data_IF_431054574419
#
_entry.id   IF_431054574419
#
_cell.length_a   1.000
_cell.length_b   1.000
_cell.length_c   1.000
_cell.angle_alpha   90.00
_cell.angle_beta   90.00
_cell.angle_gamma   90.00
#
_symmetry.space_group_name_H-M   'P 1'
#
loop_
_entity.id
_entity.type
_entity.pdbx_description
1 polymer ?
#
# COMPACT_ATOMS: atom_id res chain seq x y z
N UNK A 1 -18.51 38.70 5.73
CA UNK A 1 -20.04 38.24 5.96
C UNK A 1 -20.14 37.09 7.01
N UNK A 2 -21.79 36.90 7.56
CA UNK A 2 -21.90 36.16 8.69
C UNK A 2 -22.30 35.05 8.05
N UNK A 3 -21.71 33.90 8.08
CA UNK A 3 -21.26 32.56 7.97
C UNK A 3 -22.35 31.45 8.56
N UNK A 4 -23.68 31.11 8.46
CA UNK A 4 -24.59 29.95 9.33
C UNK A 4 -24.08 28.63 9.19
N UNK A 5 -23.48 27.71 9.70
CA UNK A 5 -22.34 26.70 9.17
C UNK A 5 -23.74 25.37 10.28
N UNK A 6 -23.95 24.85 9.19
CA UNK A 6 -24.76 23.46 9.64
C UNK A 6 -24.00 21.73 9.67
N UNK A 7 -22.99 21.48 10.80
CA UNK A 7 -22.22 20.39 10.25
C UNK A 7 -23.02 19.29 11.43
N UNK A 8 -22.51 17.83 11.08
CA UNK A 8 -22.38 16.99 11.86
C UNK A 8 -21.59 17.29 13.08
N UNK A 9 -22.33 17.03 14.21
CA UNK A 9 -21.87 17.24 15.59
C UNK A 9 -20.53 16.75 15.64
N UNK A 10 -19.98 15.88 15.44
CA UNK A 10 -18.94 14.84 15.44
C UNK A 10 -18.00 16.01 14.60
N UNK A 11 -18.24 16.67 13.91
CA UNK A 11 -17.27 17.76 13.12
C UNK A 11 -16.87 18.91 13.71
N UNK A 12 -17.11 19.35 14.62
CA UNK A 12 -16.82 20.35 15.54
C UNK A 12 -15.64 20.50 15.84
N UNK A 13 -14.62 19.60 15.95
CA UNK A 13 -13.23 19.53 15.89
C UNK A 13 -12.25 19.84 15.03
N UNK A 14 -13.41 20.31 13.74
CA UNK A 14 -12.86 20.80 12.65
C UNK A 14 -12.01 22.42 12.95
N UNK A 15 -12.65 23.24 14.01
CA UNK A 15 -12.64 24.71 14.22
C UNK A 15 -11.35 24.19 15.30
N UNK A 16 -11.00 23.30 15.71
CA UNK A 16 -9.68 23.11 16.97
C UNK A 16 -8.59 23.35 16.35
N UNK A 17 -7.55 23.96 17.00
CA UNK A 17 -6.51 23.83 16.14
C UNK A 17 -5.67 22.49 16.29
N UNK A 18 -5.45 22.11 15.17
CA UNK A 18 -4.30 20.45 15.02
C UNK A 18 -3.71 20.42 13.88
N UNK A 19 -2.64 20.21 13.73
CA UNK A 19 -1.90 20.16 12.47
C UNK A 19 -2.16 18.96 11.64
N UNK A 20 -2.99 18.00 11.80
CA UNK A 20 -3.48 17.00 11.13
C UNK A 20 -5.02 17.00 11.61
N UNK A 21 -5.54 16.73 10.63
CA UNK A 21 -7.29 17.07 10.83
C UNK A 21 -7.89 15.70 9.75
N UNK A 22 -8.24 14.66 10.58
CA UNK A 22 -8.63 13.37 9.60
C UNK A 22 -10.03 12.82 9.77
N UNK A 23 -10.40 12.72 9.03
CA UNK A 23 -12.54 12.39 8.83
C UNK A 23 -12.62 10.96 7.92
N UNK A 24 -12.88 9.79 8.73
CA UNK A 24 -12.25 8.85 7.66
C UNK A 24 -14.02 8.46 8.32
N UNK A 25 -14.55 7.28 6.81
CA UNK A 25 -15.37 6.44 7.55
C UNK A 25 -16.48 5.77 6.27
N UNK A 26 -17.02 5.44 6.43
CA UNK A 26 -18.22 4.77 5.23
C UNK A 26 -19.03 6.19 4.36
N UNK A 27 -19.89 5.70 3.06
CA UNK A 27 -20.00 6.83 2.07
C UNK A 27 -21.35 7.05 3.14
N UNK A 28 -21.78 8.68 2.56
CA UNK A 28 -22.79 9.12 3.16
C UNK A 28 -22.70 9.90 4.42
N UNK A 29 -21.48 10.06 5.31
CA UNK A 29 -21.07 10.76 6.41
C UNK A 29 -21.43 12.36 6.30
N UNK A 30 -21.05 12.61 5.11
CA UNK A 30 -20.93 14.23 4.86
C UNK A 30 -19.82 15.03 4.66
N UNK A 31 -18.27 13.98 5.19
CA UNK A 31 -17.02 14.37 5.27
C UNK A 31 -16.63 16.11 4.33
N UNK A 32 -16.82 15.64 3.06
CA UNK A 32 -16.29 16.51 2.31
C UNK A 32 -17.33 17.76 1.94
N UNK A 33 -18.60 17.19 2.36
CA UNK A 33 -19.38 18.50 2.18
C UNK A 33 -18.79 19.09 3.84
N UNK A 34 -18.96 19.20 4.90
CA UNK A 34 -19.00 19.46 5.56
C UNK A 34 -17.16 20.65 5.83
N UNK A 35 -16.31 19.52 4.95
CA UNK A 35 -14.96 20.54 5.07
C UNK A 35 -14.73 21.28 3.93
N UNK A 36 -15.41 21.34 3.00
CA UNK A 36 -15.72 22.51 2.20
C UNK A 36 -16.13 23.79 3.32
N UNK A 37 -17.60 23.40 3.17
CA UNK A 37 -18.71 24.35 4.19
C UNK A 37 -17.29 25.24 5.08
N UNK A 38 -16.63 24.57 6.22
CA UNK A 38 -15.46 24.83 7.26
C UNK A 38 -14.79 25.77 6.23
N UNK A 39 -14.39 25.06 5.34
CA UNK A 39 -12.82 26.15 4.37
C UNK A 39 -13.59 27.33 3.94
N UNK A 40 -14.67 27.28 3.57
CA UNK A 40 -15.53 28.66 2.99
C UNK A 40 -15.56 29.34 3.83
N UNK A 41 -16.14 29.23 5.26
CA UNK A 41 -16.40 29.81 6.48
C UNK A 41 -15.27 30.53 6.84
N UNK A 42 -13.85 29.82 6.88
CA UNK A 42 -13.20 30.35 7.53
C UNK A 42 -12.22 30.84 6.51
N UNK A 43 -12.29 31.08 5.07
CA UNK A 43 -11.84 32.18 3.98
C UNK A 43 -12.68 33.01 3.83
N UNK A 44 -13.79 33.28 4.62
CA UNK A 44 -14.58 34.09 4.72
C UNK A 44 -14.28 35.18 5.75
N UNK A 45 -13.93 34.44 7.31
CA UNK A 45 -13.71 34.78 8.36
C UNK A 45 -12.20 35.61 8.33
N UNK A 46 -11.31 35.29 7.52
CA UNK A 46 -9.77 35.72 7.33
C UNK A 46 -9.20 35.41 6.17
N UNK A 47 -8.36 35.83 6.20
CA UNK A 47 -7.44 36.01 4.65
C UNK A 47 -7.09 34.49 4.52
N UNK A 48 -6.76 33.48 3.78
CA UNK A 48 -6.47 32.29 4.05
C UNK A 48 -6.04 31.69 2.65
N UNK A 49 -4.84 31.30 2.33
CA UNK A 49 -4.20 30.34 1.34
C UNK A 49 -4.72 29.10 1.38
N UNK A 50 -5.55 28.16 0.68
CA UNK A 50 -5.85 26.89 0.99
C UNK A 50 -5.48 26.41 -0.35
N UNK A 51 -4.79 24.56 -0.12
CA UNK A 51 -4.65 23.87 -1.15
C UNK A 51 -5.23 22.84 -0.90
N UNK A 52 -6.74 22.48 -2.22
CA UNK A 52 -7.49 21.77 -2.21
C UNK A 52 -6.35 20.41 -3.35
N UNK A 53 -5.78 19.20 -2.30
CA UNK A 53 -5.62 18.04 -3.29
C UNK A 53 -5.81 16.72 -3.01
N UNK A 54 -5.81 15.91 -4.55
CA UNK A 54 -5.89 14.85 -4.47
C UNK A 54 -4.42 13.76 -5.38
N UNK A 55 -4.56 12.36 -5.15
CA UNK A 55 -3.14 11.49 -5.73
C UNK A 55 -3.29 12.54 -6.72
N UNK A 56 -4.19 12.30 -7.88
CA UNK A 56 -4.20 11.99 -9.22
C UNK A 56 -5.07 13.46 -9.57
N UNK A 57 -4.54 14.46 -10.36
CA UNK A 57 -5.16 15.73 -10.85
C UNK A 57 -6.52 15.71 -11.40
N UNK A 58 -5.95 14.68 -12.57
CA UNK A 58 -7.76 14.33 -13.74
C UNK A 58 -8.83 14.26 -12.64
N UNK A 59 -9.51 14.25 -11.72
CA UNK A 59 -10.48 14.50 -11.34
C UNK A 59 -10.89 15.35 -10.54
N UNK A 60 -9.99 16.19 -10.07
CA UNK A 60 -10.18 17.57 -9.15
C UNK A 60 -11.25 18.91 -9.73
N UNK A 61 -11.06 18.78 -11.02
CA UNK A 61 -12.48 19.80 -11.42
C UNK A 61 -13.45 19.36 -11.40
N UNK A 62 -13.75 17.85 -11.73
CA UNK A 62 -14.78 17.66 -12.14
C UNK A 62 -15.63 17.50 -10.37
N UNK A 63 -14.86 17.02 -9.19
CA UNK A 63 -15.25 16.92 -7.74
C UNK A 63 -15.04 18.09 -6.79
N UNK A 64 -13.87 17.99 -6.64
CA UNK A 64 -13.95 19.32 -5.73
C UNK A 64 -13.69 20.78 -5.78
N UNK A 65 -13.59 20.71 -7.08
CA UNK A 65 -13.92 22.97 -7.57
C UNK A 65 -14.97 22.45 -7.55
N UNK A 66 -15.97 21.66 -8.26
CA UNK A 66 -17.68 21.74 -8.43
C UNK A 66 -18.14 21.53 -7.10
N UNK A 67 -17.37 20.92 -6.00
CA UNK A 67 -18.27 20.72 -4.54
C UNK A 67 -18.06 22.41 -3.86
N UNK A 68 -17.19 22.70 -4.19
CA UNK A 68 -16.47 24.26 -3.40
C UNK A 68 -17.91 24.88 -4.27
N UNK A 69 -17.98 25.32 -5.71
CA UNK A 69 -19.07 26.17 -6.57
C UNK A 69 -20.08 25.74 -5.84
N UNK A 70 -20.84 24.49 -5.89
CA UNK A 70 -22.19 24.38 -5.38
C UNK A 70 -22.49 25.14 -3.79
N UNK A 71 -21.22 24.74 -3.08
CA UNK A 71 -21.27 25.46 -1.51
C UNK A 71 -21.54 26.60 -1.14
N UNK A 72 -20.75 27.50 -2.41
CA UNK A 72 -20.75 28.47 -2.39
C UNK A 72 -22.06 29.35 -2.88
N UNK A 73 -22.76 28.63 -3.61
CA UNK A 73 -23.92 29.11 -3.86
C UNK A 73 -24.84 28.42 -2.63
N UNK A 74 -24.66 27.75 -2.06
CA UNK A 74 -26.20 26.99 -1.02
C UNK A 74 -25.53 28.22 0.15
N UNK A 75 -24.94 28.52 0.44
CA UNK A 75 -23.94 29.56 1.33
C UNK A 75 -24.22 31.09 1.28
N UNK A 76 -24.53 31.36 0.04
CA UNK A 76 -24.94 32.61 -0.25
C UNK A 76 -23.82 33.60 -0.41
N UNK A 77 -22.56 32.91 -0.68
CA UNK A 77 -21.33 33.16 -0.72
C UNK A 77 -21.20 34.04 -2.24
N UNK A 78 -21.89 34.24 -3.40
CA UNK A 78 -21.39 34.31 -4.31
C UNK A 78 -20.98 35.78 -4.43
N UNK A 79 -21.04 36.60 -3.89
CA UNK A 79 -21.14 38.15 -3.63
C UNK A 79 -19.26 38.05 -3.11
N UNK A 80 -18.96 36.91 -2.80
CA UNK A 80 -17.72 37.12 -1.64
C UNK A 80 -16.75 36.18 -2.18
N UNK A 81 -16.69 35.32 -3.27
CA UNK A 81 -16.02 34.27 -3.71
C UNK A 81 -16.39 34.46 -5.34
N UNK A 82 -15.41 34.87 -5.97
CA UNK A 82 -15.21 34.64 -7.45
C UNK A 82 -14.81 33.31 -7.68
N UNK A 83 -15.48 32.72 -8.86
CA UNK A 83 -14.64 30.95 -9.13
C UNK A 83 -14.18 31.06 -10.62
N UNK A 84 -13.05 30.94 -10.49
CA UNK A 84 -12.37 30.93 -12.15
C UNK A 84 -12.22 29.58 -12.06
N UNK A 85 -11.56 29.18 -13.41
CA UNK A 85 -11.43 27.46 -13.68
C UNK A 85 -10.10 26.84 -12.71
N UNK A 86 -9.36 27.38 -12.64
CA UNK A 86 -7.84 27.21 -11.84
C UNK A 86 -8.04 27.55 -10.55
N UNK A 87 -8.54 28.32 -9.80
CA UNK A 87 -8.71 28.46 -8.16
C UNK A 87 -10.28 29.72 -8.06
N UNK A 88 -10.13 29.91 -7.03
CA UNK A 88 -11.14 30.47 -6.25
C UNK A 88 -10.48 31.53 -5.17
N UNK A 89 -10.87 32.71 -5.63
CA UNK A 89 -11.06 34.17 -4.53
C UNK A 89 -11.78 34.85 -3.45
N UNK A 90 -11.68 34.96 -2.77
CA UNK A 90 -12.19 35.80 -1.46
C UNK A 90 -11.48 36.98 -1.97
N UNK A 91 -12.65 37.95 -0.89
CA UNK A 91 -13.14 39.12 -1.35
C UNK A 91 -11.52 39.86 -0.46
N UNK A 92 -11.58 39.08 0.85
CA UNK A 92 -10.60 39.86 1.17
C UNK A 92 -9.19 38.69 1.63
N UNK A 93 -8.49 38.48 -0.12
CA UNK A 93 -7.44 37.62 -0.62
C UNK A 93 -7.54 36.44 -0.34
N UNK A 94 -8.38 36.04 0.30
CA UNK A 94 -8.43 34.32 0.19
C UNK A 94 -8.30 33.40 -0.79
N UNK A 95 -7.43 32.31 -1.02
CA UNK A 95 -7.00 32.06 -2.36
C UNK A 95 -7.28 30.53 -2.28
N UNK A 96 -8.41 29.50 -2.84
CA UNK A 96 -8.25 28.13 -3.35
C UNK A 96 -7.52 27.68 -4.39
N UNK A 97 -6.42 27.00 -4.10
CA UNK A 97 -5.88 26.22 -5.36
C UNK A 97 -5.85 25.16 -5.15
N UNK A 98 -5.94 24.41 -6.47
CA UNK A 98 -6.09 22.57 -6.97
C UNK A 98 -4.78 22.09 -7.56
N UNK A 99 -4.18 20.63 -6.38
CA UNK A 99 -3.19 20.33 -7.61
C UNK A 99 -3.13 18.78 -7.37
N UNK A 100 -2.51 18.04 -8.12
CA UNK A 100 -2.83 16.03 -8.11
C UNK A 100 -1.19 16.03 -7.68
N UNK A 101 -0.73 15.24 -6.02
CA UNK A 101 0.20 15.13 -5.20
C UNK A 101 1.39 14.43 -6.59
N UNK A 102 0.61 13.35 -7.05
CA UNK A 102 1.63 12.42 -8.30
C UNK A 102 2.65 12.99 -9.24
N UNK A 103 1.76 14.10 -9.85
CA UNK A 103 2.52 14.63 -10.99
C UNK A 103 3.23 15.61 -11.09
N UNK A 104 3.55 16.37 -9.50
CA UNK A 104 4.27 17.01 -8.94
C UNK A 104 6.31 16.19 -8.54
N UNK A 105 6.65 16.97 -9.62
CA UNK A 105 8.15 16.98 -9.03
C UNK A 105 8.13 17.77 -8.07
N UNK A 106 9.39 17.61 -7.00
CA UNK A 106 9.71 18.30 -6.06
C UNK A 106 9.89 19.82 -5.78
N UNK A 107 9.95 20.42 -7.32
CA UNK A 107 10.26 21.88 -7.62
C UNK A 107 8.54 22.30 -7.77
N UNK A 108 7.78 22.03 -8.16
CA UNK A 108 6.59 22.26 -8.32
C UNK A 108 5.33 22.34 -7.17
N UNK A 109 5.87 21.09 -5.95
CA UNK A 109 4.99 21.23 -4.74
C UNK A 109 6.28 22.84 -3.88
N UNK A 110 7.05 22.77 -3.88
CA UNK A 110 7.50 24.12 -3.40
C UNK A 110 6.73 25.23 -4.06
N UNK A 111 5.80 25.28 -4.92
CA UNK A 111 5.44 26.80 -5.30
C UNK A 111 4.05 26.69 -4.32
N UNK A 112 4.08 26.13 -3.12
CA UNK A 112 2.50 25.68 -2.44
C UNK A 112 2.80 25.73 -1.15
N UNK A 113 3.89 27.08 -1.11
CA UNK A 113 4.98 27.46 0.24
C UNK A 113 3.81 28.38 0.59
N UNK A 114 4.03 28.61 2.15
CA UNK A 114 2.94 29.89 2.20
C UNK A 114 1.81 29.72 2.57
N UNK A 115 1.05 28.27 2.24
CA UNK A 115 -0.39 27.32 2.45
C UNK A 115 -0.92 27.66 3.79
N UNK A 116 -1.87 27.88 4.26
CA UNK A 116 -2.39 27.86 5.66
C UNK A 116 -3.16 26.55 5.47
N UNK A 117 -3.84 26.21 4.97
CA UNK A 117 -4.78 24.58 5.21
C UNK A 117 -4.28 24.07 3.91
N UNK A 118 -4.13 22.77 3.76
CA UNK A 118 -4.43 21.65 2.64
C UNK A 118 -5.45 20.54 3.01
N UNK A 119 -6.22 20.64 2.02
CA UNK A 119 -7.05 20.02 2.00
C UNK A 119 -6.88 18.53 1.37
N UNK A 120 -6.73 16.96 1.62
CA UNK A 120 -6.44 16.35 1.04
C UNK A 120 -7.97 15.42 0.46
N UNK A 121 -8.52 15.31 -0.08
CA UNK A 121 -9.88 14.95 -0.79
C UNK A 121 -9.81 12.98 -1.23
N UNK A 122 -10.26 12.30 -0.81
CA UNK A 122 -9.61 11.40 -1.43
C UNK A 122 -8.38 10.23 -0.55
N UNK A 123 -7.82 10.97 0.59
CA UNK A 123 -6.11 10.57 1.22
C UNK A 123 -6.19 8.76 1.38
N UNK A 124 -7.53 8.13 0.67
CA UNK A 124 -6.32 6.67 0.71
C UNK A 124 -5.48 6.57 -0.30
N UNK A 125 -5.64 7.10 -1.28
CA UNK A 125 -4.75 7.00 -2.29
C UNK A 125 -3.50 7.45 -2.23
N UNK A 126 -3.43 8.38 -1.33
CA UNK A 126 -1.93 9.28 -1.08
C UNK A 126 -0.51 8.01 -1.02
N UNK A 127 0.38 7.86 -1.71
CA UNK A 127 1.48 7.12 -1.79
C UNK A 127 2.29 8.05 -0.71
N UNK A 128 3.43 6.73 -0.22
CA UNK A 128 4.24 7.05 0.16
C UNK A 128 5.19 8.15 0.29
N UNK A 129 5.61 8.24 -1.09
CA UNK A 129 6.37 9.44 -1.76
C UNK A 129 5.51 10.80 -1.64
N UNK A 130 4.45 11.17 -1.81
CA UNK A 130 3.72 12.05 -1.88
C UNK A 130 3.62 12.69 -0.11
N UNK A 131 2.97 11.80 0.47
CA UNK A 131 3.40 12.12 2.10
C UNK A 131 4.80 12.86 2.12
N UNK A 132 5.80 11.75 1.99
CA UNK A 132 7.02 12.50 2.68
C UNK A 132 7.87 13.77 1.55
N UNK A 133 6.90 14.05 0.35
CA UNK A 133 6.98 15.59 -0.39
C UNK A 133 6.38 16.35 0.70
N UNK A 134 5.02 16.20 0.66
CA UNK A 134 4.05 17.35 1.19
C UNK A 134 4.03 17.83 2.37
N UNK A 135 4.70 16.52 3.23
CA UNK A 135 4.14 17.12 5.04
C UNK A 135 5.87 18.54 4.96
N UNK A 136 7.27 18.20 4.55
CA UNK A 136 8.01 18.69 4.99
C UNK A 136 7.54 20.13 4.14
N UNK A 137 6.90 20.33 3.31
CA UNK A 137 6.54 21.90 2.14
C UNK A 137 5.41 22.74 2.73
N UNK A 138 4.51 21.70 4.06
CA UNK A 138 3.65 22.61 4.54
C UNK A 138 4.55 23.24 5.88
N UNK A 139 4.83 24.14 5.79
CA UNK A 139 5.38 24.76 6.75
C UNK A 139 5.37 25.48 7.59
N UNK A 140 4.46 26.30 7.41
CA UNK A 140 3.93 27.93 7.48
C UNK A 140 3.57 27.71 9.37
N UNK A 141 3.69 28.31 10.05
CA UNK A 141 3.39 28.52 11.57
C UNK A 141 1.93 28.02 11.67
N UNK A 142 1.23 27.18 12.34
CA UNK A 142 0.17 26.74 12.26
C UNK A 142 -0.79 26.79 11.40
N UNK A 143 0.45 26.02 10.27
CA UNK A 143 -0.36 25.68 8.81
C UNK A 143 -1.25 24.06 9.60
N UNK A 144 -2.08 23.36 8.74
CA UNK A 144 -3.17 22.73 9.20
C UNK A 144 -3.06 21.59 7.45
N UNK A 145 -3.00 20.14 7.71
CA UNK A 145 -3.67 19.49 6.92
C UNK A 145 -4.93 18.77 7.32
N UNK A 146 -5.69 18.76 6.21
CA UNK A 146 -6.84 17.70 6.34
C UNK A 146 -7.00 16.86 5.52
N UNK A 147 -7.90 15.69 6.12
CA UNK A 147 -7.64 14.65 5.08
C UNK A 147 -9.25 14.23 5.36
N UNK A 148 -10.26 13.89 4.17
CA UNK A 148 -11.34 13.10 4.49
C UNK A 148 -10.95 11.43 3.42
N UNK A 149 -11.53 10.73 4.17
CA UNK A 149 -11.24 9.61 3.06
C UNK A 149 -12.39 8.52 3.48
N UNK A 150 -12.58 7.49 3.04
CA UNK A 150 -12.87 6.30 2.92
C UNK A 150 -12.23 5.17 3.09
N UNK A 151 -11.36 4.26 4.27
CA UNK A 151 -10.55 3.74 4.11
C UNK A 151 -10.62 2.69 3.26
N UNK A 152 -9.54 2.52 2.29
CA UNK A 152 -9.70 0.87 1.39
C UNK A 152 -9.01 0.27 2.02
N UNK A 153 -7.87 -0.23 1.88
CA UNK A 153 -7.00 -0.87 3.16
C UNK A 153 -6.05 -0.36 4.52
N UNK A 154 -6.22 -1.26 4.93
CA UNK A 154 -5.83 -1.53 6.53
C UNK A 154 -4.01 -1.08 6.47
N UNK A 155 -3.39 -1.29 5.31
CA UNK A 155 -2.21 -1.09 4.67
C UNK A 155 -1.69 0.57 4.02
N UNK A 156 -2.44 1.29 3.86
CA UNK A 156 -2.74 2.14 3.11
C UNK A 156 -1.54 3.34 3.97
N UNK A 157 -0.99 3.87 3.79
CA UNK A 157 0.17 4.71 4.38
C UNK A 157 -0.59 5.88 4.69
N UNK A 158 -1.61 6.87 4.72
CA UNK A 158 -2.52 7.24 5.41
C UNK A 158 -3.14 7.01 6.81
N UNK A 159 -3.65 5.25 6.04
CA UNK A 159 -4.57 4.98 7.08
C UNK A 159 -3.42 4.47 8.71
N UNK A 160 -2.35 4.02 8.14
CA UNK A 160 -1.36 3.58 9.04
C UNK A 160 -0.80 4.87 9.50
N UNK A 161 -0.37 5.51 9.16
CA UNK A 161 -0.07 7.18 9.56
C UNK A 161 -0.25 7.75 10.29
N UNK A 162 -2.05 8.08 10.02
CA UNK A 162 -2.72 9.09 10.73
C UNK A 162 -4.41 8.49 11.59
N UNK A 163 -4.14 7.27 11.54
CA UNK A 163 -5.80 6.38 11.93
C UNK A 163 -5.16 5.35 13.09
N UNK A 164 -3.93 4.49 12.42
CA UNK A 164 -3.82 3.46 13.37
C UNK A 164 -2.83 3.97 14.35
N UNK A 165 -1.57 4.92 14.24
CA UNK A 165 -0.91 5.15 14.82
C UNK A 165 -0.88 7.03 14.57
N UNK A 166 -1.58 7.55 15.62
CA UNK A 166 -2.16 8.79 15.54
C UNK A 166 -1.28 9.47 15.95
N UNK A 167 -0.39 10.36 16.09
CA UNK A 167 0.45 11.54 16.55
C UNK A 167 -0.39 12.33 17.63
N UNK A 168 0.14 13.15 18.43
CA UNK A 168 -0.73 13.62 19.56
C UNK A 168 -1.21 15.15 18.76
N UNK A 169 -0.54 15.43 17.54
CA UNK A 169 -0.93 17.00 16.87
C UNK A 169 -1.89 16.10 16.16
N UNK A 170 -2.58 14.86 15.83
CA UNK A 170 -3.78 14.60 15.14
C UNK A 170 -5.14 14.73 15.86
N UNK A 171 -6.13 14.77 15.02
CA UNK A 171 -7.73 14.74 15.28
C UNK A 171 -8.28 14.12 14.64
N UNK A 172 -8.49 12.51 14.98
CA UNK A 172 -8.94 11.72 13.92
C UNK A 172 -10.45 11.88 14.23
N UNK A 173 -11.18 11.60 13.31
CA UNK A 173 -12.82 11.69 13.51
C UNK A 173 -13.85 10.23 12.52
N UNK A 174 -14.06 9.19 13.70
CA UNK A 174 -14.72 8.41 12.46
C UNK A 174 -16.29 9.06 12.47
N UNK A 175 -16.56 9.19 11.12
CA UNK A 175 -18.01 9.57 10.66
C UNK A 175 -18.48 9.13 9.88
N UNK A 176 -19.77 8.09 9.69
CA UNK A 176 -20.72 7.21 8.86
C UNK A 176 -22.01 7.93 8.55
N UNK A 177 -22.89 7.57 7.67
CA UNK A 177 -24.27 7.85 7.39
C UNK A 177 -25.20 7.80 8.94
N UNK A 178 -24.84 7.30 9.83
CA UNK A 178 -26.09 7.99 10.83
C UNK A 178 -25.50 8.94 11.71
N UNK A 179 -24.51 9.10 11.48
CA UNK A 179 -23.99 10.48 12.24
C UNK A 179 -24.14 11.61 11.32
N UNK A 180 -24.59 11.47 9.90
CA UNK A 180 -25.03 12.79 9.21
C UNK A 180 -26.59 12.86 9.31
N UNK A 181 -27.22 13.70 9.53
CA UNK A 181 -28.31 14.33 9.70
C UNK A 181 -28.76 14.06 8.58
N UNK A 182 -28.91 14.60 7.43
CA UNK A 182 -29.29 14.87 6.19
C UNK A 182 -28.86 13.70 5.33
N UNK A 183 -28.56 12.31 5.41
CA UNK A 183 -28.48 11.36 4.95
C UNK A 183 -29.61 11.51 4.24
N UNK A 184 -29.36 11.32 2.82
CA UNK A 184 -30.57 10.87 2.05
C UNK A 184 -31.58 9.83 1.84
N UNK A 185 -32.34 9.77 1.74
CA UNK A 185 -33.62 8.32 2.05
C UNK A 185 -33.41 7.39 0.89
N UNK A 186 -32.31 8.31 -0.37
CA UNK A 186 -32.53 7.25 -1.83
C UNK A 186 -30.61 6.65 -1.26
N UNK A 187 -30.17 7.40 -0.98
CA UNK A 187 -28.80 6.41 -0.30
C UNK A 187 -29.32 5.38 0.57
N UNK A 188 -29.69 5.49 1.56
CA UNK A 188 -30.62 4.79 2.37
C UNK A 188 -30.94 3.56 1.90
N UNK A 189 -31.92 3.73 1.00
CA UNK A 189 -32.70 2.43 0.57
C UNK A 189 -31.47 1.63 -0.11
N UNK A 190 -31.00 1.97 -0.99
CA UNK A 190 -29.27 1.47 -1.82
C UNK A 190 -28.78 0.91 -0.74
N UNK A 191 -28.29 1.33 0.51
CA UNK A 191 -27.44 0.85 2.31
C UNK A 191 -28.50 -0.20 2.00
N UNK A 192 -29.82 -0.41 2.64
CA UNK A 192 -30.26 -1.52 2.93
C UNK A 192 -30.35 -2.62 1.97
N UNK A 193 -31.12 -2.05 0.45
CA UNK A 193 -30.36 -3.15 -0.41
C UNK A 193 -28.72 -3.79 -0.67
N UNK A 194 -28.00 -3.03 0.26
CA UNK A 194 -26.51 -3.57 -0.17
C UNK A 194 -26.80 -4.50 1.09
N UNK A 195 -27.05 -4.13 2.55
CA UNK A 195 -27.09 -5.18 3.94
C UNK A 195 -27.86 -6.11 3.40
N UNK A 196 -28.46 -6.62 2.70
CA UNK A 196 -28.98 -7.61 2.08
C UNK A 196 -28.78 -8.64 1.19
N UNK A 197 -27.66 -7.88 0.19
CA UNK A 197 -27.16 -8.48 -1.02
C UNK A 197 -25.57 -8.77 -1.16
N UNK A 198 -25.12 -7.98 -0.04
CA UNK A 198 -23.70 -8.11 -0.02
C UNK A 198 -22.90 -9.04 0.93
N UNK A 199 -21.67 -9.25 0.71
CA UNK A 199 -20.91 -9.51 2.16
C UNK A 199 -20.79 -8.69 3.28
N UNK A 200 -20.91 -9.38 4.51
CA UNK A 200 -20.87 -8.71 5.63
C UNK A 200 -19.31 -7.94 5.47
N UNK A 201 -18.13 -8.24 5.15
CA UNK A 201 -16.97 -7.46 4.84
C UNK A 201 -17.55 -6.49 3.88
N UNK A 202 -17.85 -6.70 2.34
CA UNK A 202 -18.52 -5.96 1.70
C UNK A 202 -19.04 -4.19 2.31
N UNK A 203 -20.03 -4.45 2.78
CA UNK A 203 -21.07 -3.71 3.43
C UNK A 203 -20.90 -3.00 4.59
N UNK A 204 -19.66 -3.57 5.55
CA UNK A 204 -18.62 -2.63 6.74
C UNK A 204 -18.08 -1.92 6.01
N UNK A 205 -17.19 -2.91 5.06
CA UNK A 205 -16.51 -1.98 3.94
C UNK A 205 -17.00 -0.34 3.23
N UNK A 206 -17.97 -0.67 2.68
CA UNK A 206 -18.59 0.51 2.12
C UNK A 206 -19.26 1.28 2.92
N UNK A 207 -20.11 1.37 4.26
CA UNK A 207 -20.70 1.57 4.78
C UNK A 207 -20.61 2.00 5.93
N UNK A 208 -20.01 1.26 6.82
CA UNK A 208 -19.04 1.60 8.19
C UNK A 208 -17.88 1.98 8.25
N UNK A 209 -17.01 2.03 6.66
CA UNK A 209 -15.91 2.50 7.08
C UNK A 209 -14.81 2.05 7.26
N UNK A 210 -15.04 0.39 7.57
CA UNK A 210 -13.62 -0.68 7.53
C UNK A 210 -12.96 -0.60 6.26
N UNK A 211 -11.82 -0.86 6.98
CA UNK A 211 -10.75 -1.25 5.86
C UNK A 211 -10.52 -2.50 5.55
N UNK A 212 -10.37 -2.94 4.23
CA UNK A 212 -10.30 -4.10 3.76
C UNK A 212 -9.07 -4.60 4.49
N UNK A 213 -8.65 -6.16 4.57
CA UNK A 213 -7.32 -6.69 5.02
C UNK A 213 -6.38 -6.71 3.45
N UNK A 214 -7.63 -7.49 2.56
CA UNK A 214 -7.40 -7.77 0.92
C UNK A 214 -7.72 -7.21 -0.05
N UNK A 215 -7.31 -6.45 -1.01
CA UNK A 215 -8.22 -5.68 -1.88
C UNK A 215 -8.50 -6.84 -2.96
N UNK A 216 -10.12 -6.18 -3.19
CA UNK A 216 -10.90 -6.76 -4.26
C UNK A 216 -10.01 -6.97 -5.40
N UNK A 217 -10.78 -8.79 -5.86
CA UNK A 217 -10.25 -9.33 -6.70
C UNK A 217 -8.85 -9.60 -6.55
N UNK A 218 -8.29 -9.96 -5.48
CA UNK A 218 -6.38 -10.16 -4.69
C UNK A 218 -6.96 -11.85 -5.73
N UNK A 219 -5.94 -11.80 -5.85
CA UNK A 219 -5.42 -13.44 -6.44
C UNK A 219 -5.25 -14.38 -5.41
N UNK A 220 -5.05 -13.98 -4.02
CA UNK A 220 -4.39 -14.80 -2.94
C UNK A 220 -5.77 -14.84 -1.69
N UNK A 221 -6.86 -13.98 -1.91
CA UNK A 221 -7.84 -13.27 -1.24
C UNK A 221 -8.07 -14.52 -0.34
N UNK A 222 -8.42 -15.53 -0.46
CA UNK A 222 -9.31 -16.60 0.36
C UNK A 222 -7.86 -17.45 1.18
N UNK A 223 -6.82 -17.36 0.59
CA UNK A 223 -5.46 -17.66 1.05
C UNK A 223 -4.88 -17.24 2.33
N UNK A 224 -5.41 -15.79 2.43
CA UNK A 224 -4.19 -14.95 3.06
C UNK A 224 -6.08 -14.39 4.05
N UNK A 225 -6.64 -14.47 3.94
CA UNK A 225 -8.02 -14.72 4.78
C UNK A 225 -7.85 -15.54 5.79
N UNK A 226 -8.05 -16.93 5.47
CA UNK A 226 -7.62 -18.58 6.34
C UNK A 226 -6.21 -17.96 6.98
N UNK A 227 -5.12 -17.57 6.17
CA UNK A 227 -3.45 -17.26 6.99
C UNK A 227 -4.24 -16.87 8.16
N UNK A 228 -4.81 -15.39 8.65
CA UNK A 228 -5.00 -14.77 9.23
C UNK A 228 -5.69 -15.22 10.18
N UNK A 229 -6.95 -16.13 9.97
CA UNK A 229 -8.13 -16.75 10.96
C UNK A 229 -7.39 -17.68 11.44
N UNK A 230 -6.41 -18.45 11.13
CA UNK A 230 -5.57 -19.38 11.18
C UNK A 230 -4.32 -19.13 12.12
N UNK A 231 -4.30 -18.12 12.55
CA UNK A 231 -3.42 -17.03 13.31
C UNK A 231 -1.65 -17.50 12.81
N UNK A 232 -1.29 -17.84 11.69
CA UNK A 232 -0.25 -18.51 10.62
C UNK A 232 0.53 -17.13 10.73
N UNK A 233 0.77 -16.35 11.08
CA UNK A 233 1.58 -14.43 11.54
C UNK A 233 1.82 -14.59 12.16
N UNK A 234 3.05 -14.83 12.71
CA UNK A 234 3.80 -14.96 13.89
C UNK A 234 5.18 -14.64 14.55
N UNK A 235 5.97 -15.05 15.53
CA UNK A 235 7.55 -14.90 15.04
C UNK A 235 7.84 -16.50 14.85
N UNK A 236 7.86 -16.46 13.63
CA UNK A 236 8.57 -17.74 13.31
C UNK A 236 9.99 -18.24 13.64
N UNK A 237 9.92 -19.33 14.43
CA UNK A 237 11.27 -19.80 14.87
C UNK A 237 12.10 -20.25 13.57
N UNK A 238 13.26 -19.74 13.79
CA UNK A 238 14.20 -20.57 12.78
C UNK A 238 14.74 -21.78 13.70
N UNK A 239 14.67 -23.09 12.75
CA UNK A 239 15.50 -24.21 13.32
C UNK A 239 17.13 -24.25 12.47
N UNK A 240 17.61 -23.96 13.27
CA UNK A 240 18.88 -24.32 13.49
C UNK A 240 19.35 -25.44 12.17
N UNK A 241 18.80 -27.13 12.65
CA UNK A 241 18.91 -28.02 11.87
C UNK A 241 18.55 -28.47 10.53
N UNK A 242 17.96 -27.67 10.38
CA UNK A 242 17.14 -26.83 8.55
C UNK A 242 18.34 -26.08 7.72
N UNK A 243 18.29 -25.72 6.59
CA UNK A 243 18.48 -24.67 6.27
C UNK A 243 17.69 -23.83 5.37
N UNK A 244 18.29 -22.62 5.52
CA UNK A 244 17.78 -21.72 5.22
C UNK A 244 17.90 -21.25 3.70
N UNK A 245 16.79 -21.49 2.89
CA UNK A 245 16.95 -21.18 1.22
C UNK A 245 16.10 -19.99 0.93
N UNK A 246 17.21 -19.19 -0.15
CA UNK A 246 16.99 -17.82 -0.68
C UNK A 246 15.96 -18.15 -2.30
N UNK A 247 15.15 -17.19 -1.98
CA UNK A 247 14.21 -17.26 -3.65
C UNK A 247 14.49 -16.26 -4.25
N UNK A 248 14.59 -16.12 -5.12
CA UNK A 248 14.91 -14.45 -6.06
C UNK A 248 13.91 -14.03 -7.32
N UNK A 249 13.12 -12.86 -7.00
CA UNK A 249 12.66 -12.04 -8.27
C UNK A 249 13.76 -11.40 -8.83
N UNK A 250 14.12 -11.58 -10.22
CA UNK A 250 15.47 -10.59 -10.22
C UNK A 250 14.97 -9.25 -11.14
N UNK A 251 15.23 -8.10 -10.16
CA UNK A 251 14.95 -6.93 -11.27
C UNK A 251 16.45 -5.81 -10.90
N UNK A 252 16.19 -4.71 -12.17
CA UNK A 252 16.97 -3.64 -11.55
C UNK A 252 16.76 -2.43 -11.71
N UNK A 253 15.58 -1.62 -12.41
CA UNK A 253 15.03 -1.12 -12.02
C UNK A 253 13.60 -0.71 -11.72
N UNK A 254 12.94 -2.14 -11.61
CA UNK A 254 11.71 -2.75 -10.35
C UNK A 254 12.80 -3.09 -9.70
N UNK A 255 11.79 -3.43 -8.48
CA UNK A 255 12.33 -4.28 -7.13
C UNK A 255 12.97 -5.43 -7.67
N UNK A 256 14.04 -5.57 -7.05
CA UNK A 256 14.48 -7.23 -6.47
C UNK A 256 14.31 -7.92 -5.41
N UNK A 257 13.21 -8.65 -5.07
CA UNK A 257 13.07 -9.31 -4.22
C UNK A 257 13.68 -10.70 -3.77
N UNK A 258 13.94 -11.01 -2.66
CA UNK A 258 14.56 -12.30 -2.10
C UNK A 258 13.60 -12.79 -0.75
N UNK A 259 13.19 -13.77 -0.79
CA UNK A 259 12.54 -14.69 -0.01
C UNK A 259 13.46 -15.48 0.97
N UNK A 260 12.81 -15.58 2.49
CA UNK A 260 13.59 -16.52 3.23
C UNK A 260 13.37 -17.56 3.52
N UNK A 261 12.81 -18.82 3.16
CA UNK A 261 12.73 -19.81 3.63
C UNK A 261 13.38 -21.10 4.02
N UNK A 262 12.39 -21.84 4.99
CA UNK A 262 12.81 -22.95 5.64
C UNK A 262 11.69 -23.71 5.32
N UNK A 263 11.52 -25.38 4.66
CA UNK A 263 10.96 -26.57 4.37
C UNK A 263 11.09 -27.06 5.91
N UNK A 264 10.29 -27.33 6.54
CA UNK A 264 10.20 -28.35 7.80
C UNK A 264 9.04 -29.38 6.94
N UNK A 265 8.98 -30.57 7.59
CA UNK A 265 8.24 -31.73 7.41
C UNK A 265 6.94 -31.49 6.82
N UNK A 266 5.93 -30.75 7.67
CA UNK A 266 4.72 -30.62 7.09
C UNK A 266 4.51 -28.87 6.99
N UNK A 267 5.78 -27.84 7.37
CA UNK A 267 5.70 -26.53 7.52
C UNK A 267 6.64 -25.87 5.89
N UNK A 268 6.01 -24.58 6.12
CA UNK A 268 7.05 -24.08 5.05
C UNK A 268 6.93 -22.43 5.52
N UNK A 269 8.28 -22.17 5.80
CA UNK A 269 8.68 -21.46 7.33
C UNK A 269 8.88 -19.67 6.21
N UNK A 270 8.49 -18.68 6.05
CA UNK A 270 8.51 -17.76 5.71
C UNK A 270 9.68 -16.43 6.84
N UNK A 271 10.83 -17.00 6.83
CA UNK A 271 11.16 -16.54 8.31
C UNK A 271 11.87 -14.60 7.76
N UNK A 272 11.77 -14.37 6.34
CA UNK A 272 12.55 -12.90 6.21
C UNK A 272 12.01 -12.54 4.75
N UNK A 273 12.20 -11.19 4.30
CA UNK A 273 12.33 -10.82 3.17
C UNK A 273 13.03 -9.57 2.84
N UNK A 274 13.51 -9.41 1.69
CA UNK A 274 13.92 -8.42 1.25
C UNK A 274 13.78 -7.61 -0.09
N UNK A 275 13.40 -6.46 0.03
CA UNK A 275 12.83 -5.66 -1.47
C UNK A 275 13.51 -4.29 -1.49
N UNK A 276 14.51 -4.15 -2.64
CA UNK A 276 15.19 -2.79 -3.26
C UNK A 276 15.47 -3.22 -4.52
N UNK A 277 15.62 -1.72 -4.94
CA UNK A 277 15.76 -1.81 -6.36
C UNK A 277 17.32 -0.37 -6.73
N UNK A 278 17.89 -0.89 -7.50
CA UNK A 278 19.29 -0.07 -8.06
C UNK A 278 19.80 -0.53 -7.02
N UNK A 279 20.14 -2.21 -6.58
CA UNK A 279 21.21 -2.28 -6.21
C UNK A 279 22.01 -3.28 -6.84
N UNK A 280 23.78 -3.11 -6.39
CA UNK A 280 24.48 -4.69 -7.24
C UNK A 280 24.20 -5.91 -6.37
N UNK A 281 24.28 -7.08 -7.46
CA UNK A 281 23.83 -8.26 -6.66
C UNK A 281 24.69 -8.34 -5.31
N UNK A 282 26.26 -7.73 -5.51
CA UNK A 282 27.29 -8.25 -4.36
C UNK A 282 26.14 -7.65 -2.87
N UNK A 283 25.96 -6.81 -3.11
CA UNK A 283 25.58 -5.64 -2.01
C UNK A 283 24.05 -6.81 -1.45
N UNK A 284 23.15 -7.38 -2.18
CA UNK A 284 22.21 -8.70 -1.96
C UNK A 284 22.86 -9.86 -1.11
N UNK A 285 24.18 -10.07 -1.81
CA UNK A 285 24.61 -11.32 -0.88
C UNK A 285 25.15 -10.98 0.11
N UNK A 286 25.61 -9.31 0.54
CA UNK A 286 26.44 -8.60 1.84
C UNK A 286 25.11 -8.68 2.88
N UNK A 287 24.01 -8.35 2.44
CA UNK A 287 22.26 -8.41 2.95
C UNK A 287 22.28 -9.79 3.45
N UNK A 288 22.36 -10.68 2.21
CA UNK A 288 22.08 -11.90 3.04
C UNK A 288 22.95 -12.64 4.30
N UNK A 289 24.21 -12.53 4.21
CA UNK A 289 25.21 -12.96 4.85
C UNK A 289 25.06 -12.01 6.23
N UNK A 290 24.56 -10.79 6.61
CA UNK A 290 24.10 -10.43 7.81
C UNK A 290 23.11 -10.98 8.48
N UNK A 291 22.65 -12.05 7.87
CA UNK A 291 21.50 -13.03 8.77
C UNK A 291 22.38 -14.31 9.63
N UNK A 292 22.25 -14.91 10.62
CA UNK A 292 22.75 -15.85 11.57
C UNK A 292 22.41 -17.37 10.94
N UNK A 293 21.80 -17.17 9.50
CA UNK A 293 21.27 -18.64 9.29
C UNK A 293 22.45 -19.38 8.47
N UNK A 294 22.04 -20.70 8.37
CA UNK A 294 22.42 -22.03 7.79
C UNK A 294 22.24 -21.58 6.58
N UNK A 295 22.67 -21.67 5.99
CA UNK A 295 22.29 -21.34 4.05
C UNK A 295 22.14 -22.98 3.30
N UNK A 296 20.92 -22.88 2.88
CA UNK A 296 20.96 -23.69 1.56
C UNK A 296 21.17 -23.64 -0.04
N UNK A 297 20.42 -23.35 -0.56
CA UNK A 297 19.71 -23.00 -2.10
C UNK A 297 19.54 -21.74 -2.77
N UNK A 298 20.14 -21.28 -3.25
CA UNK A 298 19.30 -19.91 -4.05
C UNK A 298 18.76 -19.95 -5.21
N UNK A 299 17.52 -20.08 -5.25
CA UNK A 299 16.26 -20.38 -6.07
C UNK A 299 16.10 -19.10 -6.96
N UNK A 300 16.77 -19.24 -8.63
CA UNK A 300 16.91 -17.82 -9.70
C UNK A 300 15.47 -18.09 -10.32
N UNK A 301 14.93 -17.30 -10.68
CA UNK A 301 14.04 -17.53 -12.15
C UNK A 301 14.09 -18.26 -13.21
N UNK A 302 13.94 -18.53 -14.25
CA UNK A 302 14.47 -19.13 -15.42
C UNK A 302 15.20 -17.88 -16.34
N UNK A 303 15.15 -17.01 -15.99
CA UNK A 303 16.06 -15.60 -16.84
C UNK A 303 17.57 -15.77 -16.19
N UNK A 304 17.54 -16.27 -14.76
CA UNK A 304 18.65 -16.05 -13.75
C UNK A 304 19.98 -16.85 -14.97
N UNK A 305 20.03 -17.44 -15.63
CA UNK A 305 20.79 -17.89 -16.75
C UNK A 305 21.13 -17.23 -18.00
N UNK A 306 20.45 -16.00 -17.83
CA UNK A 306 20.87 -15.12 -19.06
C UNK A 306 21.52 -14.29 -19.05
N UNK A 307 22.52 -14.37 -19.99
CA UNK A 307 23.85 -13.66 -19.70
C UNK A 307 23.54 -11.74 -20.14
N UNK A 308 24.31 -11.57 -18.83
CA UNK A 308 24.58 -9.64 -18.84
C UNK A 308 25.33 -9.56 -19.96
N UNK A 309 24.99 -8.60 -21.43
CA UNK A 309 25.37 -8.34 -22.10
C UNK A 309 27.19 -7.21 -21.75
N UNK A 310 26.91 -6.55 -20.82
CA UNK A 310 28.33 -5.64 -20.66
C UNK A 310 29.11 -6.77 -19.35
N UNK A 311 28.92 -8.01 -18.50
CA UNK A 311 29.76 -8.29 -17.67
C UNK A 311 30.30 -9.65 -18.19
N UNK A 312 29.07 -10.49 -19.54
CA UNK A 312 29.22 -11.62 -20.08
C UNK A 312 28.97 -12.56 -19.87
N UNK A 313 28.32 -12.67 -17.95
CA UNK A 313 28.32 -13.46 -17.02
C UNK A 313 27.01 -13.48 -16.44
N UNK A 314 25.94 -14.23 -16.33
CA UNK A 314 24.70 -14.58 -16.12
C UNK A 314 24.61 -14.11 -14.36
N UNK A 315 23.23 -14.27 -13.83
CA UNK A 315 23.35 -14.14 -11.87
C UNK A 315 23.73 -15.50 -11.90
N UNK A 316 23.51 -16.91 -12.18
CA UNK A 316 23.66 -18.17 -11.88
C UNK A 316 25.33 -17.71 -11.86
N UNK A 317 26.17 -17.60 -12.73
CA UNK A 317 27.45 -17.20 -12.67
C UNK A 317 28.14 -16.63 -11.49
N UNK A 318 27.54 -15.61 -11.89
CA UNK A 318 28.04 -14.25 -10.77
C UNK A 318 27.99 -14.71 -9.49
N UNK A 319 26.58 -15.36 -8.66
CA UNK A 319 26.58 -15.68 -7.17
C UNK A 319 27.33 -17.09 -7.13
N UNK A 320 27.43 -18.02 -8.19
CA UNK A 320 28.82 -19.47 -8.03
C UNK A 320 29.60 -18.45 -7.34
N UNK A 321 30.53 -17.84 -7.99
CA UNK A 321 31.81 -16.74 -7.26
C UNK A 321 31.67 -16.11 -6.99
N UNK A 322 30.72 -16.02 -5.80
CA UNK A 322 30.49 -15.58 -4.19
C UNK A 322 30.10 -16.58 -3.32
N UNK A 323 30.72 -18.16 -3.70
CA UNK A 323 30.56 -18.87 -3.19
C UNK A 323 28.93 -19.33 -2.63
N UNK A 324 28.38 -18.98 -3.05
CA UNK A 324 26.24 -19.03 -3.44
C UNK A 324 25.93 -20.12 -4.09
N UNK A 325 24.53 -21.05 -3.68
CA UNK A 325 24.59 -22.10 -4.17
C UNK A 325 23.50 -21.99 -4.96
N UNK A 326 23.60 -21.32 -6.51
CA UNK A 326 22.30 -21.09 -7.24
C UNK A 326 21.45 -22.27 -7.66
N UNK A 327 20.21 -22.30 -7.81
CA UNK A 327 19.51 -23.33 -8.45
C UNK A 327 18.39 -22.11 -9.62
N UNK A 328 18.87 -22.64 -10.75
CA UNK A 328 17.70 -21.87 -12.01
C UNK A 328 16.33 -22.96 -12.51
N UNK A 329 15.39 -22.25 -11.84
CA UNK A 329 13.85 -23.02 -11.45
C UNK A 329 13.57 -23.31 -13.40
N UNK A 330 13.08 -24.16 -13.30
CA UNK A 330 12.47 -24.18 -15.04
C UNK A 330 11.35 -23.08 -15.19
N UNK A 331 11.60 -22.72 -16.33
CA UNK A 331 10.10 -21.24 -16.81
C UNK A 331 8.74 -22.33 -16.84
N UNK A 332 7.64 -21.81 -15.81
CA UNK A 332 6.50 -22.31 -15.71
C UNK A 332 5.48 -21.04 -16.12
N UNK A 333 4.24 -21.35 -16.84
CA UNK A 333 2.66 -20.06 -16.76
C UNK A 333 2.93 -19.10 -15.45
N UNK A 334 2.55 -18.55 -15.33
CA UNK A 334 2.04 -17.46 -14.41
C UNK A 334 0.75 -18.52 -13.70
N UNK A 335 -0.07 -18.99 -14.07
CA UNK A 335 -1.18 -19.76 -13.86
C UNK A 335 -0.59 -21.21 -13.12
N UNK A 336 0.31 -21.67 -13.44
CA UNK A 336 0.73 -22.89 -12.81
C UNK A 336 1.32 -22.60 -11.49
N UNK A 337 2.13 -21.51 -11.75
CA UNK A 337 2.56 -20.23 -9.94
C UNK A 337 1.97 -20.28 -9.85
N UNK A 338 0.60 -19.56 -9.63
CA UNK A 338 -0.80 -19.28 -8.68
C UNK A 338 -1.34 -20.81 -8.30
N UNK A 339 -1.34 -21.51 -8.95
CA UNK A 339 -1.66 -23.08 -8.22
C UNK A 339 -0.59 -23.66 -7.74
N UNK A 340 0.18 -23.14 -7.59
CA UNK A 340 1.55 -24.14 -6.89
C UNK A 340 1.52 -23.41 -5.11
N UNK A 341 1.08 -21.51 -5.49
CA UNK A 341 1.16 -21.18 -4.41
C UNK A 341 0.28 -21.66 -3.76
N UNK A 342 -1.20 -21.88 -4.75
CA UNK A 342 -2.80 -21.90 -3.30
C UNK A 342 -2.01 -23.23 -2.77
N UNK A 343 -2.07 -24.48 -3.36
CA UNK A 343 -1.26 -25.62 -2.67
C UNK A 343 -0.24 -25.61 -1.60
N UNK A 344 0.63 -24.87 -1.85
CA UNK A 344 1.75 -24.49 -0.52
C UNK A 344 0.58 -23.78 0.69
N UNK A 345 0.23 -23.05 0.42
CA UNK A 345 -0.69 -22.17 0.96
C UNK A 345 -0.87 -22.44 2.60
N UNK A 346 -1.92 -23.14 2.67
CA UNK A 346 -2.06 -23.76 3.81
C UNK A 346 -1.00 -24.20 5.21
N UNK A 347 0.03 -24.69 4.38
CA UNK A 347 1.09 -24.55 4.95
C UNK A 347 1.83 -23.86 5.27
N UNK A 348 2.01 -22.52 5.09
CA UNK A 348 2.63 -21.36 5.38
C UNK A 348 2.47 -20.73 6.42
N UNK A 349 4.11 -20.24 7.35
CA UNK A 349 3.60 -19.58 8.08
C UNK A 349 4.58 -18.19 7.80
N UNK A 350 4.14 -17.35 8.50
CA UNK A 350 4.93 -16.07 7.95
C UNK A 350 5.27 -15.30 9.57
N UNK A 351 6.52 -14.78 9.34
CA UNK A 351 7.24 -13.94 10.59
C UNK A 351 6.55 -12.33 10.29
N UNK A 352 6.18 -11.97 11.78
CA UNK A 352 5.06 -11.18 11.26
C UNK A 352 5.56 -9.61 11.48
N UNK A 353 6.75 -9.55 11.71
CA UNK A 353 7.91 -8.44 11.48
C UNK A 353 8.85 -7.79 10.43
N UNK A 354 9.47 -9.35 9.99
CA UNK A 354 10.33 -9.40 8.67
C UNK A 354 9.50 -9.61 7.44
N UNK A 355 8.31 -10.31 7.44
CA UNK A 355 7.37 -10.36 5.89
C UNK A 355 6.61 -9.46 5.86
N UNK A 356 6.70 -8.26 6.81
CA UNK A 356 5.33 -7.13 6.49
C UNK A 356 5.07 -6.84 4.82
N UNK A 357 6.27 -6.29 4.20
CA UNK A 357 5.94 -5.95 2.66
C UNK A 357 6.03 -6.77 2.18
N UNK A 358 5.94 -8.12 2.32
CA UNK A 358 6.40 -9.15 1.62
C UNK A 358 4.03 -10.01 1.65
N UNK A 359 3.62 -10.07 2.92
CA UNK A 359 2.42 -9.95 3.00
C UNK A 359 1.22 -8.34 2.47
N UNK A 360 1.98 -7.44 2.33
CA UNK A 360 1.63 -6.40 1.47
C UNK A 360 1.58 -6.33 0.46
N UNK A 361 2.45 -7.24 -0.44
CA UNK A 361 2.13 -7.83 -2.02
C UNK A 361 0.97 -8.67 -2.32
N UNK A 362 1.48 -9.59 -1.67
CA UNK A 362 0.16 -10.97 -1.84
C UNK A 362 -1.59 -10.29 -1.44
N UNK A 363 -1.36 -9.38 -0.48
CA UNK A 363 -2.95 -8.99 -0.19
C UNK A 363 -3.14 -7.99 -1.53
N UNK A 364 -2.60 -7.50 -2.10
CA UNK A 364 -2.89 -6.51 -3.34
C UNK A 364 -2.43 -7.15 -4.79
N UNK A 365 -1.97 -8.39 -4.73
CA UNK A 365 -1.68 -8.91 -6.27
C UNK A 365 -3.17 -9.39 -6.63
N UNK A 366 -3.06 -8.44 -7.85
CA UNK A 366 -4.57 -8.66 -8.12
C UNK A 366 -4.78 -8.94 -10.19
N UNK A 367 -5.25 -8.98 -10.36
CA UNK A 367 -5.92 -9.25 -11.92
C UNK A 367 -6.02 -7.82 -12.47
N UNK A 368 -5.02 -7.70 -13.62
CA UNK A 368 -5.79 -6.31 -14.48
C UNK A 368 -7.55 -6.91 -15.13
N UNK A 369 -8.40 -6.17 -15.11
CA UNK A 369 -9.98 -6.59 -15.78
C UNK A 369 -9.90 -5.85 -17.09
N UNK A 370 -10.13 -6.01 -18.20
CA UNK A 370 -10.90 -5.76 -19.34
C UNK A 370 -11.79 -4.32 -19.17
N UNK A 371 -11.73 -3.49 -19.93
CA UNK A 371 -12.04 -2.35 -19.84
C UNK A 371 -13.60 -2.58 -20.02
N UNK A 372 -13.76 -3.42 -21.20
CA UNK A 372 -15.18 -3.16 -22.13
C UNK A 372 -15.57 -4.42 -21.10
N UNK A 373 -15.22 -5.63 -21.30
CA UNK A 373 -16.25 -6.88 -20.22
C UNK A 373 -16.15 -7.21 -19.03
N UNK A 374 -15.23 -6.24 -18.36
CA UNK A 374 -14.62 -6.99 -17.11
C UNK A 374 -14.45 -8.30 -16.47
N UNK A 375 -14.03 -9.21 -17.72
CA UNK A 375 -12.89 -10.45 -17.24
C UNK A 375 -11.91 -9.81 -16.87
N UNK A 376 -11.80 -11.12 -15.84
CA UNK A 376 -10.00 -11.17 -15.60
C UNK A 376 -8.74 -11.11 -16.20
N UNK A 377 -8.05 -10.41 -16.68
CA UNK A 377 -6.91 -10.75 -17.92
C UNK A 377 -5.65 -10.84 -16.69
N UNK A 378 -4.82 -10.69 -17.30
CA UNK A 378 -3.31 -11.77 -16.59
C UNK A 378 -2.88 -10.99 -15.27
N UNK A 379 -2.14 -11.45 -14.43
CA UNK A 379 -2.63 -10.34 -12.95
C UNK A 379 -1.35 -9.01 -13.55
N UNK A 380 -2.21 -7.56 -12.78
CA UNK A 380 -0.97 -6.64 -12.79
C UNK A 380 0.00 -6.47 -12.15
N UNK A 381 0.78 -5.74 -13.28
CA UNK A 381 2.49 -5.76 -12.82
C UNK A 381 2.24 -4.28 -12.53
N UNK A 382 2.48 -4.01 -11.10
CA UNK A 382 2.83 -3.13 -10.29
C UNK A 382 3.88 -3.40 -9.06
N UNK A 383 4.02 -2.34 -8.23
CA UNK A 383 5.13 -2.76 -7.15
C UNK A 383 4.59 -3.60 -6.31
N UNK A 384 3.57 -4.29 -6.49
CA UNK A 384 3.20 -4.97 -5.23
C UNK A 384 3.15 -6.71 -5.90
N UNK A 385 3.81 -6.31 -7.28
CA UNK A 385 3.94 -7.77 -8.26
C UNK A 385 5.14 -8.21 -7.91
N UNK A 386 5.91 -7.75 -7.68
CA UNK A 386 7.35 -8.63 -7.29
C UNK A 386 7.56 -9.38 -6.18
N UNK A 387 6.88 -8.84 -5.10
CA UNK A 387 7.25 -9.81 -3.67
C UNK A 387 6.35 -11.07 -4.52
N UNK A 388 5.22 -11.06 -4.95
CA UNK A 388 3.89 -11.86 -5.18
C UNK A 388 5.05 -13.04 -6.37
N UNK A 389 5.42 -12.33 -7.51
CA UNK A 389 6.14 -13.21 -8.62
C UNK A 389 7.24 -13.78 -7.76
N UNK A 390 8.38 -13.61 -6.66
CA UNK A 390 8.85 -14.06 -5.87
C UNK A 390 8.47 -15.24 -4.96
N UNK A 391 7.36 -15.11 -4.55
CA UNK A 391 6.61 -16.01 -3.73
C UNK A 391 5.78 -16.82 -4.54
N UNK A 392 6.02 -16.88 -5.86
CA UNK A 392 5.13 -18.12 -6.79
C UNK A 392 6.39 -18.65 -7.08
N UNK A 393 7.85 -18.41 -7.29
CA UNK A 393 8.82 -18.87 -7.17
C UNK A 393 8.83 -19.85 -5.82
N UNK A 394 9.02 -19.63 -4.76
CA UNK A 394 8.67 -20.31 -3.59
C UNK A 394 7.69 -21.52 -3.84
N UNK A 395 6.24 -21.17 -4.09
CA UNK A 395 5.40 -22.41 -4.64
C UNK A 395 6.01 -23.71 -5.63
N UNK A 396 6.67 -22.42 -6.71
CA UNK A 396 7.57 -23.78 -7.44
C UNK A 396 8.65 -24.63 -6.84
N UNK A 397 9.33 -23.96 -6.12
CA UNK A 397 10.91 -24.52 -5.41
C UNK A 397 10.48 -25.07 -4.35
N UNK A 398 9.69 -25.35 -3.34
CA UNK A 398 9.05 -26.12 -2.55
C UNK A 398 9.31 -27.57 -2.31
N UNK A 399 8.61 -28.02 -3.42
CA UNK A 399 8.81 -29.47 -3.75
C UNK A 399 10.01 -30.01 -3.90
N UNK A 400 10.82 -29.38 -4.62
CA UNK A 400 12.24 -29.86 -4.54
C UNK A 400 13.46 -29.17 -3.50
N UNK A 401 12.73 -28.40 -2.73
CA UNK A 401 13.84 -28.05 -1.50
C UNK A 401 14.29 -29.36 -0.69
N UNK A 402 15.97 -28.91 -0.51
CA UNK A 402 15.99 -30.66 0.34
C UNK A 402 15.75 -29.92 1.75
N UNK A 403 15.26 -31.11 2.67
CA UNK A 403 14.99 -30.80 3.95
C UNK A 403 16.69 -31.25 4.90
N UNK A 404 17.69 -31.89 4.30
CA UNK A 404 18.41 -32.17 4.83
C UNK A 404 19.75 -31.79 3.83
N UNK A 405 21.06 -31.13 4.55
CA UNK A 405 22.00 -31.46 3.92
C UNK A 405 22.48 -32.36 3.13
N UNK A 406 22.59 -32.82 2.15
CA UNK A 406 23.29 -33.88 1.88
C UNK A 406 25.11 -33.23 2.34
N UNK A 407 25.50 -34.73 3.48
CA UNK A 407 26.57 -34.91 3.81
C UNK A 407 27.45 -35.26 2.97
N UNK A 408 28.10 -34.60 1.91
CA UNK A 408 29.11 -35.60 0.76
C UNK A 408 30.03 -36.41 1.94
N UNK A 409 29.57 -37.41 1.99
CA UNK A 409 30.78 -38.34 2.41
C UNK A 409 31.99 -38.64 1.74
N UNK A 410 32.87 -37.85 2.02
CA UNK A 410 34.49 -38.32 1.53
C UNK A 410 35.09 -39.17 2.15
N UNK A 411 34.64 -40.72 1.31
CA UNK A 411 35.24 -42.01 1.22
C UNK A 411 36.82 -41.31 2.14
N UNK A 412 37.25 -41.79 3.23
CA UNK A 412 38.92 -41.33 3.74
C UNK A 412 39.68 -42.58 2.62
N UNK A 413 40.71 -42.14 2.08
CA UNK A 413 41.65 -42.36 0.95
C UNK A 413 41.74 -43.60 1.63
N UNK A 414 42.02 -44.93 0.91
CA UNK A 414 42.28 -46.45 1.35
C UNK A 414 43.65 -46.19 1.89
N UNK A 415 43.70 -46.85 3.09
CA UNK A 415 45.05 -46.92 4.03
C UNK A 415 45.70 -47.64 3.29
N UNK A 416 46.96 -46.99 3.06
CA UNK A 416 48.07 -47.62 2.82
C UNK A 416 48.90 -48.79 3.37
N UNK A 417 48.48 -49.87 3.53
CA UNK A 417 48.82 -50.59 4.65
C UNK A 417 50.09 -51.75 3.64
N UNK A 418 50.82 -50.57 2.95
CA UNK A 418 51.80 -51.27 2.53
C UNK A 418 53.37 -50.26 3.28
N UNK A 419 53.44 -50.48 4.76
CA UNK A 419 54.51 -49.72 5.39
C UNK A 419 54.70 -50.96 6.77
#
# INVERSE_FOLDING_TARGET
>A
PFVRLQLPEKLAGLFRPKRYKVMHGGRGGGKSWAVVSALLALGADRPLRILCAREVQKSMRDSVHRLLKDTIVRLGLEAFYEVLDTEIRGANGTLFLFAGLQSHTVDSIKSFEGVDIVWIEEAHCVSKRSWDVLIPTIRKDGSEIWMTLNPDMDTDETYQRFIATPSDDTWVCEINWRDNPWFPETLNQERLKAKRSQSAVDYEHVWEGKPRTVAEGAIYQHEIQALYAESRVIDVPYDPTLPVHTIWDLGWNDAMTIGFVQRGPMDVRILDYIEDSHRTLDWYVTQIEKRPYRWGHDYLPHDGRTRNFQTGKSTEEQLQAMGRKPIVLAQTSVEEGIKAVRMMFPRCYFDKTKTVRLLECLKRYRRALHVQTNEPMAPLHDEFSHGADMFRYIGQSVPVMPNVMQVQYEEPPPADWRT
#
